data_IF_816936053027
#
_entry.id   IF_816936053027
#
_cell.length_a   1.000
_cell.length_b   1.000
_cell.length_c   1.000
_cell.angle_alpha   90.00
_cell.angle_beta   90.00
_cell.angle_gamma   90.00
#
_symmetry.space_group_name_H-M   'P 1'
#
loop_
_entity.id
_entity.type
_entity.pdbx_description
1 polymer ?
#
# COMPACT_ATOMS: atom_id res chain seq x y z
N UNK A 1 -21.85 3.50 -19.32
CA UNK A 1 -20.45 3.19 -19.14
C UNK A 1 -20.08 1.86 -18.81
N UNK A 2 -19.56 1.09 -19.40
CA UNK A 2 -19.20 -0.51 -18.86
C UNK A 2 -17.66 -0.02 -18.10
N UNK A 3 -17.73 0.00 -17.14
CA UNK A 3 -16.38 -0.33 -16.23
C UNK A 3 -15.36 -1.42 -16.36
N UNK A 4 -14.44 -0.79 -16.83
CA UNK A 4 -13.09 -2.48 -16.89
C UNK A 4 -13.26 -3.22 -15.31
N UNK A 5 -12.77 -4.23 -15.26
CA UNK A 5 -13.13 -4.93 -13.67
C UNK A 5 -11.88 -4.31 -12.63
N UNK A 6 -10.79 -4.15 -13.25
CA UNK A 6 -9.62 -3.32 -12.62
C UNK A 6 -10.46 -2.01 -12.12
N UNK A 7 -10.89 -0.89 -12.79
CA UNK A 7 -11.21 0.08 -12.21
C UNK A 7 -12.81 0.09 -11.21
N UNK A 8 -13.28 -0.97 -11.46
CA UNK A 8 -14.09 -1.30 -10.18
C UNK A 8 -13.90 -1.37 -9.15
N UNK A 9 -12.44 -2.41 -8.80
CA UNK A 9 -11.92 -2.44 -7.74
C UNK A 9 -11.37 -0.98 -7.15
N UNK A 10 -10.69 -0.06 -7.97
CA UNK A 10 -10.40 1.31 -7.61
C UNK A 10 -11.05 1.54 -7.17
N UNK A 11 -12.61 1.84 -7.81
CA UNK A 11 -12.94 2.50 -7.01
C UNK A 11 -13.77 2.36 -5.40
N UNK A 12 -13.77 0.91 -5.24
CA UNK A 12 -14.02 0.38 -4.43
C UNK A 12 -13.54 0.35 -3.10
N UNK A 13 -12.28 0.03 -3.50
CA UNK A 13 -10.94 0.68 -2.67
C UNK A 13 -11.11 2.02 -2.10
N UNK A 14 -11.10 2.90 -3.00
CA UNK A 14 -11.03 4.40 -2.89
C UNK A 14 -12.24 4.43 -1.88
N UNK A 15 -13.50 4.21 -2.39
CA UNK A 15 -14.59 4.38 -1.32
C UNK A 15 -14.96 4.06 0.18
N UNK A 16 -13.39 3.24 0.25
CA UNK A 16 -13.65 2.64 1.65
C UNK A 16 -12.19 3.32 2.30
N UNK A 17 -11.34 3.34 1.47
CA UNK A 17 -10.12 3.98 2.38
C UNK A 17 -10.17 5.45 2.05
N UNK A 18 -11.02 6.66 1.36
CA UNK A 18 -10.95 8.08 1.40
C UNK A 18 -11.99 7.69 2.93
N UNK A 19 -13.21 7.56 3.02
CA UNK A 19 -14.21 7.86 4.39
C UNK A 19 -12.77 7.59 5.48
N UNK A 20 -12.66 6.39 5.73
CA UNK A 20 -11.56 5.83 6.37
C UNK A 20 -10.75 6.67 6.94
N UNK A 21 -9.56 7.42 6.13
CA UNK A 21 -8.78 8.18 6.33
C UNK A 21 -9.57 9.27 6.86
N UNK A 22 -10.56 9.95 6.21
CA UNK A 22 -10.85 11.06 7.37
C UNK A 22 -11.35 10.73 8.39
N UNK A 23 -12.18 9.91 8.53
CA UNK A 23 -12.57 9.31 10.26
C UNK A 23 -11.00 9.21 11.02
N UNK A 24 -9.83 8.59 10.66
CA UNK A 24 -9.44 8.55 11.31
C UNK A 24 -8.32 9.95 11.33
N UNK A 25 -8.41 10.95 10.70
CA UNK A 25 -8.07 12.14 10.99
C UNK A 25 -8.84 13.05 11.73
N UNK A 26 -10.19 12.99 11.74
CA UNK A 26 -11.66 13.55 12.54
C UNK A 26 -11.68 12.75 14.29
N UNK A 27 -11.20 11.43 14.56
CA UNK A 27 -11.26 11.32 16.39
C UNK A 27 -9.72 11.92 16.44
N UNK A 28 -10.09 11.86 17.90
CA UNK A 28 -8.69 12.22 18.88
C UNK A 28 -7.85 11.22 18.82
N UNK A 29 -6.46 11.66 18.37
CA UNK A 29 -5.66 10.55 18.37
C UNK A 29 -5.24 9.36 19.51
N UNK A 30 -5.86 8.43 18.56
CA UNK A 30 -6.06 7.03 19.68
C UNK A 30 -4.77 6.56 20.28
N UNK A 31 -4.54 6.11 21.19
CA UNK A 31 -3.69 5.77 21.82
C UNK A 31 -2.88 4.71 21.13
N UNK A 32 -3.55 3.67 20.09
CA UNK A 32 -3.14 2.65 19.48
C UNK A 32 -2.42 3.23 18.39
N UNK A 33 -2.36 4.70 17.64
CA UNK A 33 -1.66 5.25 16.49
C UNK A 33 -0.39 5.93 17.49
N UNK A 34 -0.64 6.15 18.79
CA UNK A 34 0.80 7.03 19.79
C UNK A 34 1.58 6.28 19.85
N UNK A 35 1.11 4.76 20.14
CA UNK A 35 2.43 3.70 20.45
C UNK A 35 2.45 2.84 19.54
N UNK A 36 1.64 3.34 18.07
CA UNK A 36 2.38 2.78 16.77
C UNK A 36 3.81 3.22 16.19
N UNK A 37 4.46 3.75 16.97
CA UNK A 37 5.67 4.39 16.92
C UNK A 37 5.88 5.35 15.05
N UNK A 38 4.88 4.70 14.40
CA UNK A 38 4.64 5.85 13.47
C UNK A 38 5.25 7.36 13.12
N UNK A 39 5.91 8.67 13.09
CA UNK A 39 5.70 9.63 13.12
C UNK A 39 4.41 10.41 12.87
N UNK A 40 3.70 11.06 13.19
CA UNK A 40 2.95 11.80 12.73
C UNK A 40 2.64 11.99 11.33
N UNK A 41 3.80 12.54 10.93
CA UNK A 41 4.04 13.69 9.63
C UNK A 41 3.94 12.05 8.63
N UNK A 42 5.16 11.19 8.84
CA UNK A 42 4.74 9.82 8.19
C UNK A 42 3.82 9.26 7.96
N UNK A 43 2.32 9.05 8.85
CA UNK A 43 1.37 8.98 9.02
C UNK A 43 0.92 10.02 7.89
N UNK A 44 0.75 10.83 7.77
CA UNK A 44 0.15 11.87 6.94
C UNK A 44 0.64 12.02 5.40
N UNK A 45 1.77 11.83 5.65
CA UNK A 45 2.66 11.59 4.05
C UNK A 45 1.97 10.22 3.07
N UNK A 46 2.15 8.81 3.89
CA UNK A 46 1.41 7.44 3.53
C UNK A 46 0.01 7.45 3.12
N UNK A 47 -0.94 8.31 4.20
CA UNK A 47 -2.05 8.81 3.76
C UNK A 47 -2.40 9.39 2.66
N UNK A 48 -2.25 10.13 2.49
CA UNK A 48 -2.15 11.01 1.04
C UNK A 48 -1.40 10.63 -0.30
N UNK A 49 -0.66 9.40 0.26
CA UNK A 49 0.67 9.40 -0.79
C UNK A 49 -0.36 8.26 -1.43
N UNK A 50 -1.32 7.11 -0.66
CA UNK A 50 -2.02 6.10 -0.91
C UNK A 50 -3.41 6.65 -1.28
N UNK A 51 -4.28 7.34 -0.73
CA UNK A 51 -5.18 8.05 -1.54
C UNK A 51 -5.39 8.94 -2.63
N UNK A 52 -4.10 10.01 -2.83
CA UNK A 52 -3.44 10.54 -4.25
C UNK A 52 -3.33 9.26 -5.07
N UNK A 53 -2.83 8.08 -4.92
CA UNK A 53 -2.68 7.30 -5.75
C UNK A 53 -3.99 6.59 -6.20
N UNK A 54 -4.77 5.96 -5.37
CA UNK A 54 -6.48 5.76 -5.66
C UNK A 54 -6.91 6.73 -6.56
N UNK A 55 -6.96 7.95 -6.33
CA UNK A 55 -8.03 8.98 -6.90
C UNK A 55 -7.25 8.91 -8.19
N UNK A 56 -5.64 9.44 -8.71
CA UNK A 56 -5.81 9.08 -10.02
C UNK A 56 -5.46 8.19 -10.57
N UNK A 57 -5.89 6.94 -10.10
CA UNK A 57 -6.30 5.37 -10.63
C UNK A 57 -7.62 5.24 -10.92
N UNK A 58 -8.63 5.89 -9.97
CA UNK A 58 -10.09 6.02 -10.24
C UNK A 58 -10.47 7.12 -11.27
N UNK A 59 -9.52 8.23 -12.06
CA UNK A 59 -9.75 8.82 -12.75
C UNK A 59 -9.38 8.80 -13.91
N UNK A 60 -7.92 8.35 -13.69
CA UNK A 60 -7.23 8.04 -14.78
C UNK A 60 -6.60 6.57 -14.81
N UNK A 61 -7.79 5.04 -14.94
CA UNK A 61 -7.46 4.13 -14.52
C UNK A 61 -6.15 3.48 -15.50
N UNK A 62 -6.14 3.77 -16.83
CA UNK A 62 -4.91 3.10 -17.32
C UNK A 62 -3.83 4.20 -18.33
N UNK A 63 -3.79 4.95 -17.40
CA UNK A 63 -2.37 6.11 -18.36
C UNK A 63 -1.65 6.75 -16.86
N UNK A 64 -0.42 6.80 -17.72
CA UNK A 64 0.61 7.07 -16.61
C UNK A 64 0.10 9.06 -17.11
N UNK A 65 1.07 9.47 -14.82
CA UNK A 65 0.40 10.95 -14.94
C UNK A 65 1.27 11.66 -16.15
N UNK A 66 0.93 12.65 -16.67
CA UNK A 66 1.28 13.70 -17.78
C UNK A 66 0.72 15.21 -17.60
N UNK A 67 2.10 15.37 -17.28
CA UNK A 67 2.22 17.05 -16.78
C UNK A 67 2.07 18.16 -17.72
N UNK A 68 1.73 17.79 -18.66
CA UNK A 68 0.79 18.32 -19.86
C UNK A 68 -0.48 18.81 -19.78
N UNK A 69 -1.29 17.93 -19.24
CA UNK A 69 -2.84 17.74 -19.05
C UNK A 69 -3.44 18.31 -17.99
N UNK A 70 -4.02 19.19 -18.13
CA UNK A 70 -5.13 19.47 -17.24
C UNK A 70 -5.64 19.24 -16.16
N UNK A 71 -6.00 17.73 -16.28
CA UNK A 71 -6.46 16.71 -15.36
C UNK A 71 -5.38 16.27 -14.62
N UNK A 72 -4.44 16.21 -14.54
CA UNK A 72 -3.00 16.43 -13.69
C UNK A 72 -2.94 17.18 -12.45
N UNK A 73 -3.00 18.37 -13.24
CA UNK A 73 -3.01 19.94 -12.07
C UNK A 73 -4.39 19.72 -11.30
N UNK A 74 -5.59 19.70 -11.59
CA UNK A 74 -7.03 19.23 -11.54
C UNK A 74 -6.95 18.11 -10.11
N UNK A 75 -6.12 17.00 -10.40
CA UNK A 75 -6.00 15.89 -9.19
C UNK A 75 -5.05 16.68 -7.93
N UNK A 76 -3.96 17.21 -8.63
CA UNK A 76 -2.98 17.37 -7.31
C UNK A 76 -4.00 18.97 -6.83
N UNK A 77 -4.63 20.03 -7.47
CA UNK A 77 -5.53 21.07 -6.51
C UNK A 77 -6.51 20.55 -5.95
N UNK A 78 -7.03 19.72 -6.27
CA UNK A 78 -8.57 18.69 -5.54
C UNK A 78 -7.73 18.21 -4.17
N UNK A 79 -7.17 17.31 -4.46
CA UNK A 79 -6.11 16.74 -3.01
C UNK A 79 -5.30 17.60 -2.33
N UNK A 80 -4.55 19.02 -2.71
CA UNK A 80 -4.51 20.13 -1.99
C UNK A 80 -5.43 20.49 -1.20
N UNK A 81 -6.37 21.19 -1.75
CA UNK A 81 -7.25 21.94 -1.28
C UNK A 81 -8.43 20.80 -0.17
N UNK A 82 -8.87 19.74 -0.73
CA UNK A 82 -8.51 18.77 0.73
C UNK A 82 -8.12 18.33 1.80
N UNK A 83 -6.89 18.50 1.44
CA UNK A 83 -5.65 18.65 2.14
C UNK A 83 -5.92 19.18 3.41
N UNK A 84 -6.23 20.78 2.96
CA UNK A 84 -5.97 22.30 3.39
C UNK A 84 -7.65 22.13 3.97
N UNK A 85 -8.40 21.33 4.11
CA UNK A 85 -9.87 21.06 4.40
C UNK A 85 -9.84 20.56 5.54
N UNK A 86 -9.16 18.94 4.94
CA UNK A 86 -9.32 18.45 6.19
C UNK A 86 -8.82 18.73 7.75
N UNK A 87 -7.14 19.15 7.31
CA UNK A 87 -6.35 19.73 8.47
C UNK A 87 -7.11 20.98 9.14
N UNK A 88 -7.74 21.89 8.46
CA UNK A 88 -8.74 22.87 9.10
C UNK A 88 -9.93 22.67 10.09
N UNK A 89 -10.48 21.03 9.24
CA UNK A 89 -11.40 20.40 10.29
C UNK A 89 -11.05 19.87 11.50
N UNK A 90 -9.90 19.45 11.28
CA UNK A 90 -9.60 18.46 12.62
C UNK A 90 -10.01 19.80 13.64
N UNK A 91 -9.73 20.85 13.63
CA UNK A 91 -9.23 22.16 14.79
C UNK A 91 -10.79 21.45 15.47
N UNK A 92 -12.31 21.41 15.06
CA UNK A 92 -13.12 20.75 15.11
C UNK A 92 -13.68 19.40 16.29
N UNK A 93 -12.28 18.91 16.42
CA UNK A 93 -12.79 17.26 16.98
C UNK A 93 -11.50 17.58 18.11
N UNK A 94 -10.77 18.68 18.17
CA UNK A 94 -9.89 18.81 19.50
C UNK A 94 -8.69 18.35 19.48
N UNK A 95 -8.05 18.42 17.73
CA UNK A 95 -6.59 17.78 17.22
C UNK A 95 -6.31 19.37 17.06
N UNK A 96 -5.06 19.42 17.14
CA UNK A 96 -4.57 21.26 16.61
C UNK A 96 -3.88 20.93 15.02
N UNK A 97 -4.70 22.14 14.20
CA UNK A 97 -4.11 21.87 12.93
C UNK A 97 -2.85 22.39 13.11
N UNK A 98 -1.75 21.96 12.06
CA UNK A 98 -0.67 21.86 12.10
C UNK A 98 -0.38 22.30 10.36
N UNK A 99 0.32 23.34 9.96
CA UNK A 99 0.97 23.32 8.58
C UNK A 99 1.45 22.44 8.48
N UNK A 100 2.77 21.76 9.50
CA UNK A 100 3.32 20.83 9.33
C UNK A 100 2.85 19.72 8.59
N UNK A 101 1.77 19.00 8.89
CA UNK A 101 0.77 18.41 8.61
C UNK A 101 0.38 18.12 7.39
N UNK A 102 -0.37 19.47 7.16
CA UNK A 102 -0.27 19.68 5.89
C UNK A 102 0.81 19.85 5.03
N UNK A 103 2.13 19.90 5.51
CA UNK A 103 3.35 20.00 4.53
C UNK A 103 3.39 18.28 4.06
N UNK A 104 2.80 17.52 4.93
CA UNK A 104 3.09 15.78 5.17
C UNK A 104 2.08 15.39 4.02
N UNK A 105 0.94 16.07 3.88
CA UNK A 105 -0.28 15.52 2.61
C UNK A 105 0.37 16.32 1.77
N UNK A 106 0.89 17.17 1.42
CA UNK A 106 1.79 17.89 0.32
C UNK A 106 2.88 16.96 0.01
N UNK A 107 3.84 16.61 0.47
CA UNK A 107 4.68 15.41 -0.04
C UNK A 107 3.94 14.17 -0.65
N UNK A 108 2.79 13.29 0.13
CA UNK A 108 2.34 12.27 0.32
C UNK A 108 2.04 12.63 -1.40
N UNK A 109 0.94 13.47 -1.18
CA UNK A 109 0.33 13.93 -3.04
C UNK A 109 1.72 13.89 -4.29
N UNK A 110 2.54 14.46 -4.16
CA UNK A 110 3.88 14.64 -4.60
C UNK A 110 4.63 13.46 -5.48
N UNK A 111 4.79 12.67 -3.75
CA UNK A 111 5.24 11.45 -4.17
C UNK A 111 4.93 10.03 -5.05
N UNK A 112 3.21 10.36 -4.90
CA UNK A 112 2.21 9.57 -5.68
C UNK A 112 1.96 9.93 -7.08
N UNK A 113 2.06 11.37 -7.16
CA UNK A 113 2.25 11.72 -8.63
C UNK A 113 3.27 11.54 -9.23
N UNK A 114 4.07 12.15 -8.64
CA UNK A 114 5.60 11.50 -9.01
C UNK A 114 5.92 10.00 -9.20
N UNK A 115 5.24 8.83 -8.83
CA UNK A 115 5.76 7.41 -9.02
C UNK A 115 4.89 7.18 -10.57
N UNK A 116 3.36 7.75 -10.12
CA UNK A 116 2.38 7.47 -11.48
C UNK A 116 2.49 8.00 -12.65
N UNK A 117 3.72 9.07 -12.70
CA UNK A 117 4.76 9.62 -14.02
C UNK A 117 5.64 8.52 -14.39
N UNK A 118 6.11 7.91 -13.88
CA UNK A 118 7.22 6.87 -14.31
C UNK A 118 7.09 5.73 -14.36
N UNK A 119 6.05 4.82 -13.57
CA UNK A 119 5.72 3.55 -14.06
C UNK A 119 3.74 3.72 -13.93
N UNK A 120 4.25 2.45 -15.20
CA UNK A 120 2.54 2.01 -15.14
C UNK A 120 2.03 1.36 -13.79
N UNK A 121 0.34 1.43 -13.76
CA UNK A 121 -0.26 0.93 -13.01
C UNK A 121 0.08 -0.51 -11.63
N UNK A 122 0.71 -1.36 -12.44
CA UNK A 122 1.17 -2.39 -12.00
C UNK A 122 2.46 -2.48 -11.42
N UNK A 123 3.78 -1.71 -12.11
CA UNK A 123 4.62 -1.34 -11.61
C UNK A 123 4.57 -0.31 -10.57
N UNK A 124 3.85 0.56 -10.94
CA UNK A 124 3.43 1.66 -9.65
C UNK A 124 3.12 0.97 -8.27
N UNK A 125 1.93 0.20 -8.52
CA UNK A 125 1.22 -0.87 -7.16
C UNK A 125 1.83 -1.87 -6.59
N UNK A 126 3.04 -2.71 -7.32
CA UNK A 126 4.45 -3.27 -6.95
C UNK A 126 5.28 -2.24 -5.71
N UNK A 127 5.52 -1.13 -6.73
CA UNK A 127 6.44 -0.26 -5.92
C UNK A 127 6.03 0.16 -4.38
N UNK A 128 4.58 0.54 -4.47
CA UNK A 128 3.73 0.93 -3.64
C UNK A 128 3.43 0.14 -2.48
N UNK A 129 3.16 -1.43 -2.97
CA UNK A 129 3.10 -2.72 -1.87
C UNK A 129 4.66 -2.54 -1.07
N UNK A 130 5.39 -2.84 -2.00
CA UNK A 130 6.84 -3.19 -1.25
C UNK A 130 7.15 -2.07 -0.14
N UNK A 131 6.82 -0.41 -0.78
CA UNK A 131 7.39 0.52 -0.12
C UNK A 131 6.38 0.42 1.54
N UNK A 132 5.25 0.20 1.31
CA UNK A 132 4.06 0.01 2.27
C UNK A 132 4.58 -1.22 3.66
N UNK A 133 4.99 -1.99 3.21
CA UNK A 133 5.54 -3.27 3.61
C UNK A 133 6.72 -3.00 4.65
N UNK A 134 7.97 -2.27 3.98
CA UNK A 134 8.89 -2.02 4.49
C UNK A 134 8.47 -0.66 5.52
N UNK A 135 7.67 0.00 5.38
CA UNK A 135 7.61 1.13 6.63
C UNK A 135 7.13 0.86 7.66
N UNK A 136 6.02 0.13 7.33
CA UNK A 136 4.85 -0.66 8.20
C UNK A 136 6.20 -1.75 8.79
N UNK A 137 6.90 -2.35 8.46
CA UNK A 137 7.58 -3.67 9.35
C UNK A 137 8.36 -2.74 9.88
N UNK A 138 9.13 -2.02 9.44
CA UNK A 138 10.54 -1.30 9.91
C UNK A 138 10.15 -0.39 11.18
N UNK A 139 9.50 0.29 10.90
CA UNK A 139 8.96 1.76 11.10
C UNK A 139 7.90 1.73 12.39
N UNK A 140 7.16 0.73 12.13
CA UNK A 140 5.69 0.68 13.44
C UNK A 140 6.40 0.11 14.34
N UNK A 141 5.67 -0.01 15.60
CA UNK A 141 5.79 -0.83 16.99
C UNK A 141 4.42 -1.40 16.92
N UNK A 142 3.90 -2.16 15.81
CA UNK A 142 2.31 -2.69 16.17
C UNK A 142 2.59 -4.33 16.88
N UNK A 143 3.80 -4.36 17.11
CA UNK A 143 4.45 -6.13 18.30
C UNK A 143 3.58 -5.35 19.46
N UNK A 144 4.29 -4.44 19.60
CA UNK A 144 4.01 -3.88 21.13
C UNK A 144 2.73 -3.54 21.90
N UNK A 145 1.89 -2.99 20.90
CA UNK A 145 0.62 -2.73 20.72
C UNK A 145 -0.51 -3.43 21.85
N UNK A 146 -0.04 -3.66 23.34
CA UNK A 146 -1.28 -4.35 23.83
C UNK A 146 -2.88 -4.01 24.30
N UNK A 147 -3.85 -4.42 23.95
CA UNK A 147 -3.93 -5.89 23.06
C UNK A 147 -3.82 -6.45 22.24
N UNK A 148 -3.91 -5.73 21.41
CA UNK A 148 -3.99 -5.54 19.75
C UNK A 148 -2.47 -6.12 19.36
N UNK A 149 -2.40 -7.83 19.44
CA UNK A 149 -1.17 -7.88 19.09
C UNK A 149 -1.10 -8.77 17.82
N UNK A 150 -2.10 -9.17 17.61
CA UNK A 150 -3.02 -9.89 16.37
C UNK A 150 -2.72 -8.95 14.91
N UNK A 151 -2.61 -7.56 15.24
CA UNK A 151 -2.48 -6.41 14.23
C UNK A 151 -1.29 -6.89 13.23
N UNK A 152 -0.16 -7.28 14.16
CA UNK A 152 0.68 -7.63 13.18
C UNK A 152 1.19 -8.83 12.62
N UNK A 153 0.64 -10.04 13.46
CA UNK A 153 0.16 -11.13 12.21
C UNK A 153 -0.54 -10.74 11.19
N UNK A 154 -1.85 -10.58 11.55
CA UNK A 154 -2.92 -10.09 10.12
C UNK A 154 -2.20 -8.82 9.40
N UNK A 155 -1.33 -8.25 9.29
CA UNK A 155 -0.54 -7.47 8.90
C UNK A 155 0.51 -8.19 7.63
N UNK A 156 1.14 -8.82 8.45
CA UNK A 156 2.43 -9.32 8.00
C UNK A 156 2.17 -10.80 6.68
N UNK A 157 0.45 -11.60 7.15
CA UNK A 157 0.07 -12.14 6.45
C UNK A 157 -0.59 -11.55 5.33
N UNK A 158 -1.72 -10.76 5.54
CA UNK A 158 -2.32 -10.03 4.60
C UNK A 158 -1.37 -9.11 3.06
N UNK A 159 -0.44 -8.48 3.85
CA UNK A 159 0.39 -7.79 2.69
C UNK A 159 1.42 -8.62 1.84
N UNK A 160 2.14 -9.58 2.89
CA UNK A 160 2.84 -10.51 1.90
C UNK A 160 1.75 -11.34 0.71
N UNK A 161 0.99 -11.61 1.50
CA UNK A 161 -0.10 -12.53 0.37
C UNK A 161 -0.33 -11.47 -0.76
N UNK A 162 -1.18 -10.42 -0.34
CA UNK A 162 -0.92 -8.96 -1.21
C UNK A 162 0.20 -8.69 -1.99
N UNK A 163 1.28 -8.03 -2.19
CA UNK A 163 2.40 -8.21 -2.40
C UNK A 163 2.92 -9.32 -3.34
N UNK A 164 2.71 -10.44 -3.00
CA UNK A 164 2.97 -11.79 -3.84
C UNK A 164 1.20 -12.27 -4.76
N UNK A 165 0.17 -11.59 -4.56
CA UNK A 165 -0.88 -11.94 -5.92
C UNK A 165 -0.48 -10.43 -6.86
N UNK A 166 -0.12 -9.43 -6.28
CA UNK A 166 0.76 -7.90 -7.16
C UNK A 166 1.77 -8.52 -7.89
N UNK A 167 2.45 -9.16 -7.39
CA UNK A 167 3.94 -9.57 -8.09
C UNK A 167 3.63 -10.71 -9.34
N UNK A 168 2.88 -12.03 -9.26
CA UNK A 168 2.16 -12.38 -10.11
C UNK A 168 1.89 -12.02 -11.42
N UNK A 169 0.83 -11.27 -10.87
CA UNK A 169 -0.17 -10.41 -11.99
C UNK A 169 0.67 -9.12 -12.63
N UNK A 170 2.21 -8.68 -11.97
CA UNK A 170 3.22 -8.38 -12.69
C UNK A 170 3.48 -9.10 -14.15
N UNK A 171 4.49 -10.29 -13.18
CA UNK A 171 5.12 -11.94 -14.05
C UNK A 171 4.19 -11.71 -15.47
N UNK A 172 3.15 -11.79 -15.12
CA UNK A 172 1.83 -12.63 -15.76
C UNK A 172 1.77 -11.68 -17.19
N UNK A 173 2.19 -10.23 -17.25
CA UNK A 173 1.82 -9.55 -17.97
C UNK A 173 3.60 -9.13 -19.12
N UNK A 174 4.45 -9.20 -18.17
CA UNK A 174 6.00 -8.21 -18.87
C UNK A 174 6.55 -10.01 -18.77
N UNK A 175 6.32 -11.32 -18.43
CA UNK A 175 7.20 -12.80 -18.84
C UNK A 175 6.56 -13.75 -19.19
N UNK A 176 6.71 -14.56 -20.34
CA UNK A 176 5.97 -15.64 -21.15
C UNK A 176 6.27 -16.89 -19.94
N UNK A 177 6.50 -17.00 -18.68
CA UNK A 177 6.90 -17.84 -18.11
C UNK A 177 5.88 -19.07 -17.94
N UNK A 178 4.90 -19.13 -18.40
CA UNK A 178 3.65 -20.53 -18.09
C UNK A 178 4.46 -21.45 -18.78
N UNK A 179 5.53 -21.45 -19.76
CA UNK A 179 5.55 -22.91 -20.41
C UNK A 179 6.48 -23.67 -19.43
N UNK A 180 7.23 -23.01 -18.19
CA UNK A 180 8.03 -23.64 -17.58
C UNK A 180 7.28 -23.53 -16.03
N UNK A 181 6.90 -24.62 -15.72
CA UNK A 181 6.08 -24.08 -14.51
C UNK A 181 7.20 -24.19 -13.19
N UNK A 182 8.60 -25.04 -13.13
CA UNK A 182 9.67 -24.55 -12.52
C UNK A 182 10.09 -23.57 -12.40
N UNK A 183 10.17 -22.76 -13.54
CA UNK A 183 10.62 -21.68 -13.65
C UNK A 183 9.57 -20.19 -13.23
N UNK A 184 8.08 -20.28 -13.49
CA UNK A 184 7.53 -19.86 -12.77
C UNK A 184 7.11 -19.73 -11.49
N UNK A 185 7.50 -20.71 -10.99
CA UNK A 185 7.32 -21.17 -9.17
C UNK A 185 8.36 -20.29 -8.61
N UNK A 186 9.53 -20.58 -9.49
CA UNK A 186 10.55 -19.77 -8.77
C UNK A 186 10.88 -19.03 -8.79
N UNK A 187 10.76 -17.71 -10.01
CA UNK A 187 10.34 -16.61 -10.21
C UNK A 187 9.61 -15.67 -9.16
N UNK A 188 7.92 -16.44 -9.26
CA UNK A 188 6.74 -15.98 -8.02
C UNK A 188 7.04 -16.29 -6.56
N UNK A 189 7.96 -16.89 -6.20
CA UNK A 189 8.77 -16.69 -5.04
C UNK A 189 9.70 -15.80 -4.77
N UNK A 190 10.27 -15.44 -5.42
CA UNK A 190 12.14 -14.60 -5.80
C UNK A 190 11.34 -13.57 -5.19
N UNK A 191 10.79 -12.53 -5.59
CA UNK A 191 10.43 -10.65 -5.04
C UNK A 191 9.99 -10.73 -3.83
N UNK A 192 8.91 -11.75 -3.40
CA UNK A 192 7.96 -11.79 -2.09
C UNK A 192 9.25 -12.37 -0.59
N UNK A 193 9.93 -13.34 -1.25
CA UNK A 193 11.04 -14.16 -0.21
C UNK A 193 12.16 -12.87 -0.30
N UNK A 194 12.91 -11.88 -1.45
CA UNK A 194 13.70 -11.22 -0.90
C UNK A 194 13.41 -9.93 -0.66
N UNK A 195 11.80 -9.63 -0.41
CA UNK A 195 11.43 -8.42 0.37
C UNK A 195 11.35 -8.90 2.18
N UNK A 196 10.99 -9.95 2.45
CA UNK A 196 10.51 -11.06 3.70
C UNK A 196 12.23 -10.83 4.17
N UNK A 197 13.01 -11.10 3.70
CA UNK A 197 14.51 -10.91 3.94
C UNK A 197 15.33 -9.55 4.29
N UNK A 198 14.64 -8.57 3.09
CA UNK A 198 15.45 -7.13 3.43
C UNK A 198 14.79 -6.49 4.58
N UNK A 199 12.83 -6.85 4.98
CA UNK A 199 13.12 -6.22 5.96
C UNK A 199 13.37 -6.88 7.51
N UNK A 200 13.41 -7.78 7.59
CA UNK A 200 14.14 -8.86 8.31
C UNK A 200 15.25 -8.09 8.51
N UNK A 201 16.24 -8.25 7.54
CA UNK A 201 17.64 -7.78 7.94
C UNK A 201 18.00 -6.60 8.12
N UNK A 202 17.28 -5.47 7.71
CA UNK A 202 17.26 -3.86 8.10
C UNK A 202 16.11 -3.97 9.75
N UNK A 203 15.16 -4.70 9.69
CA UNK A 203 14.71 -4.30 11.10
C UNK A 203 15.47 -3.94 12.39
N UNK A 204 16.51 -4.64 12.48
CA UNK A 204 17.46 -4.38 13.58
C UNK A 204 18.48 -2.90 13.59
N UNK A 205 18.81 -2.29 12.65
CA UNK A 205 18.83 -0.65 12.02
C UNK A 205 18.06 0.20 12.44
N UNK A 206 16.30 -0.13 12.67
CA UNK A 206 15.39 0.58 13.37
C UNK A 206 15.10 0.09 14.43
N UNK A 207 15.86 -0.29 15.58
CA UNK A 207 15.80 -1.01 16.63
C UNK A 207 14.25 -2.10 16.69
N UNK A 208 14.43 -2.43 15.56
CA UNK A 208 12.84 -3.22 15.97
C UNK A 208 13.47 -4.99 16.19
N UNK A 209 12.81 -5.84 16.81
CA UNK A 209 12.93 -7.17 17.49
C UNK A 209 12.14 -8.19 16.54
N UNK A 210 13.22 -9.04 15.34
CA UNK A 210 12.50 -9.66 14.85
C UNK A 210 11.97 -11.10 15.23
N UNK A 211 10.43 -11.41 15.19
CA UNK A 211 9.30 -12.40 15.60
C UNK A 211 9.48 -13.85 14.62
N UNK A 212 10.14 -14.45 15.26
CA UNK A 212 10.07 -15.73 14.74
C UNK A 212 8.28 -15.85 14.04
N UNK A 213 7.15 -15.44 14.68
CA UNK A 213 5.89 -15.38 14.40
C UNK A 213 5.54 -14.65 12.87
N UNK A 214 6.25 -13.32 12.61
CA UNK A 214 6.09 -12.61 11.81
C UNK A 214 6.58 -13.37 10.17
N UNK A 215 7.71 -13.98 10.67
CA UNK A 215 8.41 -14.42 9.24
C UNK A 215 7.87 -15.50 8.92
N UNK A 216 7.03 -16.80 9.75
CA UNK A 216 5.83 -17.68 9.63
C UNK A 216 5.36 -17.33 8.91
N UNK A 217 4.04 -15.95 9.67
CA UNK A 217 2.98 -15.35 9.03
C UNK A 217 3.26 -14.87 7.89
N UNK A 218 4.07 -14.35 7.27
CA UNK A 218 4.37 -13.62 6.00
C UNK A 218 4.76 -14.92 5.13
N UNK A 219 5.39 -15.90 5.36
CA UNK A 219 5.39 -16.90 4.55
C UNK A 219 3.89 -17.99 4.31
N UNK A 220 3.64 -18.04 5.27
CA UNK A 220 2.26 -18.64 4.96
C UNK A 220 1.31 -17.74 3.93
N UNK A 221 1.52 -16.19 4.04
CA UNK A 221 1.20 -15.77 3.17
C UNK A 221 1.40 -15.62 1.64
N UNK A 222 2.55 -15.63 1.60
CA UNK A 222 3.65 -15.69 0.20
C UNK A 222 2.88 -17.17 -0.16
N UNK A 223 3.27 -19.06 0.43
CA UNK A 223 2.54 -19.93 0.02
C UNK A 223 0.96 -20.13 -0.31
N UNK A 224 0.27 -19.02 0.62
CA UNK A 224 -0.64 -19.05 -0.08
C UNK A 224 -1.64 -18.58 -0.99
N UNK A 225 -1.02 -17.08 -1.52
CA UNK A 225 -0.99 -16.55 -2.79
C UNK A 225 -0.93 -17.09 -3.66
N UNK A 226 1.16 -18.12 -4.01
CA UNK A 226 1.38 -18.91 -5.10
C UNK A 226 0.59 -20.27 -5.25
N UNK A 227 0.06 -20.79 -4.21
CA UNK A 227 -0.43 -22.53 -4.62
C UNK A 227 -2.26 -22.03 -5.03
N UNK A 228 -2.84 -20.52 -4.83
CA UNK A 228 -3.77 -20.02 -5.31
C UNK A 228 -3.90 -19.55 -7.03
N UNK A 229 -2.63 -18.92 -6.61
CA UNK A 229 -2.57 -18.58 -8.25
C UNK A 229 -2.17 -19.86 -9.11
N UNK A 230 -1.31 -20.53 -8.77
CA UNK A 230 -1.22 -21.79 -9.29
C UNK A 230 -2.31 -22.50 -9.79
N UNK A 231 -3.22 -23.70 -8.83
CA UNK A 231 -4.00 -24.16 -8.88
C UNK A 231 -4.99 -23.16 -10.33
N UNK A 232 -5.68 -21.71 -9.94
CA UNK A 232 -6.38 -21.09 -10.90
C UNK A 232 -5.32 -21.50 -12.07
N UNK A 233 -3.70 -21.29 -12.68
CA UNK A 233 -3.73 -21.20 -13.52
C UNK A 233 -3.71 -22.94 -14.33
N UNK A 234 -2.65 -23.52 -13.64
CA UNK A 234 -2.47 -24.76 -14.40
C UNK A 234 -3.56 -25.83 -13.77
N UNK A 235 -4.40 -26.02 -12.82
CA UNK A 235 -4.74 -27.37 -12.50
C UNK A 235 -6.83 -26.53 -13.27
N UNK A 236 -6.78 -25.34 -13.26
CA UNK A 236 -8.37 -25.05 -14.39
C UNK A 236 -8.60 -25.21 -15.81
N UNK A 237 -6.90 -25.41 -16.46
CA UNK A 237 -7.39 -25.33 -17.95
C UNK A 237 -7.06 -26.53 -18.39
N UNK A 238 -7.19 -27.71 -17.58
CA UNK A 238 -7.69 -29.18 -17.69
C UNK A 238 -8.83 -29.78 -17.84
N UNK A 239 -9.56 -28.65 -18.01
CA UNK A 239 -11.14 -28.80 -18.66
C UNK A 239 -11.34 -27.98 -19.37
#
# INVERSE_FOLDING_TARGET
MRFLRRHKYILIALTVYWPLVFVLTHIPVPDIARKSGLGDKLMHTLAYFMLTFLVWCAVSPYQRVQWRRAKMWWVIGAMAVYGAIDESLQGFVGRSPAVSDYLANLLGIALAMGLLSVFEFWSALLITAMACVFVISNLSNLPLLYPQFHLNTVFHFTAYAGLTLIWIQHLERYLPLRCNRAMWLAVALSLPVAMLAVVSISGPWFGKTIWWTDVVTAAVGIVGAVLSSWLSFFVSLKR
#
